data_IF_509246293424
#
_entry.id   IF_509246293424
#
_cell.length_a   1.000
_cell.length_b   1.000
_cell.length_c   1.000
_cell.angle_alpha   90.00
_cell.angle_beta   90.00
_cell.angle_gamma   90.00
#
_symmetry.space_group_name_H-M   'P 1'
#
loop_
_entity.id
_entity.type
_entity.pdbx_description
1 polymer ?
#
# COMPACT_ATOMS: atom_id res chain seq x y z
N UNK A 1 36.30 16.35 -19.30
CA UNK A 1 35.80 14.77 -19.32
C UNK A 1 34.70 14.74 -18.07
N UNK A 2 35.81 14.93 -17.63
CA UNK A 2 34.87 14.94 -16.05
C UNK A 2 33.69 15.75 -15.68
N UNK A 3 33.57 17.08 -15.75
CA UNK A 3 32.44 17.95 -16.16
C UNK A 3 31.35 17.67 -16.63
N UNK A 4 31.37 16.30 -17.79
CA UNK A 4 30.58 15.94 -18.48
C UNK A 4 29.98 15.26 -18.00
N UNK A 5 30.53 13.85 -17.41
CA UNK A 5 30.04 12.79 -16.63
C UNK A 5 29.30 13.63 -14.68
N UNK A 6 30.01 14.54 -14.56
CA UNK A 6 29.01 14.75 -13.53
C UNK A 6 28.16 15.42 -13.84
N UNK A 7 27.71 16.25 -14.94
CA UNK A 7 26.38 16.84 -15.60
C UNK A 7 25.52 15.39 -15.97
N UNK A 8 25.70 14.66 -16.86
CA UNK A 8 25.03 13.44 -16.98
C UNK A 8 24.67 12.47 -15.64
N UNK A 9 25.61 12.26 -14.68
CA UNK A 9 25.00 11.77 -13.52
C UNK A 9 23.69 12.54 -12.92
N UNK A 10 24.20 14.18 -12.77
CA UNK A 10 23.15 14.75 -11.98
C UNK A 10 21.85 14.53 -13.20
N UNK A 11 21.92 15.05 -13.98
CA UNK A 11 20.67 15.19 -14.96
C UNK A 11 19.97 13.33 -14.94
N UNK A 12 20.36 12.69 -14.69
CA UNK A 12 20.20 11.55 -14.62
C UNK A 12 19.46 10.67 -13.27
N UNK A 13 19.99 11.41 -12.20
CA UNK A 13 19.42 11.37 -10.90
C UNK A 13 18.43 12.32 -10.72
N UNK A 14 18.36 13.58 -11.48
CA UNK A 14 17.06 14.21 -11.65
C UNK A 14 16.00 13.56 -12.25
N UNK A 15 15.92 13.00 -13.17
CA UNK A 15 15.21 12.68 -13.88
C UNK A 15 14.22 11.01 -13.32
N UNK A 16 15.08 10.32 -12.51
CA UNK A 16 14.98 9.15 -11.51
C UNK A 16 13.82 10.04 -10.16
N UNK A 17 14.63 10.99 -9.54
CA UNK A 17 14.21 11.90 -8.29
C UNK A 17 12.43 12.47 -9.27
N UNK A 18 12.45 13.19 -10.31
CA UNK A 18 11.32 13.20 -10.92
C UNK A 18 10.28 12.09 -11.35
N UNK A 19 10.96 11.04 -11.77
CA UNK A 19 9.97 9.82 -11.95
C UNK A 19 9.32 9.08 -10.41
N UNK A 20 10.07 9.11 -9.48
CA UNK A 20 9.59 8.86 -8.07
C UNK A 20 8.79 9.90 -7.63
N UNK A 21 8.92 11.02 -7.71
CA UNK A 21 7.71 11.97 -7.36
C UNK A 21 6.41 11.82 -7.69
N UNK A 22 6.95 11.85 -8.98
CA UNK A 22 5.81 11.63 -9.64
C UNK A 22 4.64 10.57 -9.75
N UNK A 23 5.56 8.94 -9.28
CA UNK A 23 4.86 7.99 -8.22
C UNK A 23 4.37 8.26 -7.79
N UNK A 24 4.93 8.54 -6.32
CA UNK A 24 4.76 8.89 -5.03
C UNK A 24 3.11 9.89 -5.13
N UNK A 25 2.91 10.75 -6.20
CA UNK A 25 1.80 11.63 -6.38
C UNK A 25 0.69 11.15 -7.60
N UNK A 26 0.47 9.85 -7.79
CA UNK A 26 0.38 9.07 -8.71
C UNK A 26 -0.16 10.04 -10.23
N UNK A 27 0.76 10.50 -10.73
CA UNK A 27 0.76 11.67 -11.78
C UNK A 27 1.29 10.62 -13.15
N UNK A 28 0.46 11.24 -13.80
CA UNK A 28 0.64 10.68 -15.60
C UNK A 28 2.16 10.81 -15.70
N UNK A 29 2.43 9.68 -16.38
CA UNK A 29 4.08 9.85 -16.75
C UNK A 29 5.21 9.27 -16.00
N UNK A 30 4.59 9.02 -15.05
CA UNK A 30 5.69 8.52 -13.50
C UNK A 30 6.66 6.87 -14.49
N UNK A 31 5.83 5.94 -14.66
CA UNK A 31 6.49 4.40 -15.66
C UNK A 31 7.46 4.85 -15.99
N UNK A 32 7.59 5.92 -16.91
CA UNK A 32 8.06 6.38 -18.11
C UNK A 32 9.71 7.06 -17.56
N UNK A 33 9.19 7.87 -16.92
CA UNK A 33 10.56 8.45 -16.14
C UNK A 33 11.25 7.63 -15.39
N UNK A 34 10.48 6.89 -14.73
CA UNK A 34 11.67 6.14 -13.89
C UNK A 34 12.37 4.88 -14.74
N UNK A 35 11.38 4.33 -15.66
CA UNK A 35 12.50 3.46 -16.61
C UNK A 35 13.40 4.51 -17.67
N UNK A 36 13.00 5.21 -17.79
CA UNK A 36 14.19 6.15 -18.79
C UNK A 36 15.54 6.62 -17.50
N UNK A 37 14.94 6.77 -16.71
CA UNK A 37 15.52 7.30 -15.85
C UNK A 37 16.52 6.15 -15.20
N UNK A 38 16.51 5.12 -14.23
CA UNK A 38 17.08 3.95 -14.33
C UNK A 38 17.72 3.04 -15.27
N UNK A 39 17.25 2.93 -16.39
CA UNK A 39 17.99 2.54 -17.61
C UNK A 39 19.35 3.49 -18.05
N UNK A 40 19.24 4.68 -17.89
CA UNK A 40 20.27 5.56 -18.19
C UNK A 40 21.25 5.66 -17.06
N UNK A 41 21.03 5.40 -15.89
CA UNK A 41 21.79 5.38 -15.02
C UNK A 41 22.44 3.69 -14.72
N UNK A 42 21.65 2.58 -15.13
CA UNK A 42 22.61 2.09 -14.83
C UNK A 42 23.43 1.39 -16.45
N UNK A 43 22.66 1.65 -17.49
CA UNK A 43 23.13 1.20 -18.69
C UNK A 43 24.38 2.39 -19.62
N UNK A 44 23.81 3.85 -19.26
CA UNK A 44 24.78 4.40 -19.57
C UNK A 44 25.58 5.08 -18.87
N UNK A 45 24.99 6.25 -17.92
CA UNK A 45 25.74 6.54 -16.69
C UNK A 45 27.23 5.66 -15.67
N UNK A 46 26.55 4.81 -15.18
CA UNK A 46 27.56 3.76 -14.69
C UNK A 46 28.65 3.99 -15.00
N UNK A 47 28.30 2.64 -16.42
CA UNK A 47 29.03 2.09 -16.91
C UNK A 47 30.14 3.25 -17.45
N UNK A 48 30.27 4.25 -17.60
CA UNK A 48 30.66 6.10 -18.18
C UNK A 48 31.40 6.03 -17.84
N UNK A 49 31.04 6.73 -15.60
CA UNK A 49 31.43 6.77 -14.75
C UNK A 49 33.03 6.11 -14.20
N UNK A 50 32.41 4.74 -14.39
CA UNK A 50 33.77 3.50 -14.16
C UNK A 50 34.36 3.32 -15.36
N UNK A 51 34.03 2.86 -16.26
CA UNK A 51 35.81 3.45 -17.59
C UNK A 51 36.15 4.53 -17.55
N UNK A 52 35.44 5.99 -17.30
CA UNK A 52 36.34 7.22 -16.95
C UNK A 52 37.42 7.23 -15.11
N UNK A 53 36.72 6.29 -14.37
CA UNK A 53 37.47 6.51 -13.29
C UNK A 53 38.53 5.33 -13.28
N UNK A 54 38.37 4.15 -13.99
CA UNK A 54 39.74 3.39 -14.27
C UNK A 54 40.65 3.57 -15.35
N UNK A 55 40.41 4.72 -16.33
CA UNK A 55 41.54 5.41 -17.65
C UNK A 55 42.39 6.49 -16.28
N UNK A 56 41.49 7.09 -15.55
CA UNK A 56 42.27 8.05 -14.56
C UNK A 56 43.52 7.44 -13.46
N UNK A 57 42.80 6.21 -12.89
CA UNK A 57 43.47 5.97 -12.04
C UNK A 57 43.03 4.08 -11.38
N UNK A 58 42.79 3.92 -12.81
CA UNK A 58 43.04 2.05 -12.64
C UNK A 58 43.99 1.41 -13.02
N UNK A 59 44.63 0.48 -12.30
CA UNK A 59 45.60 -0.49 -12.42
C UNK A 59 44.39 -1.98 -12.94
N UNK A 60 44.89 -2.98 -13.96
CA UNK A 60 44.87 -4.23 -13.97
C UNK A 60 44.49 -5.16 -12.74
N UNK A 61 45.16 -4.68 -11.78
CA UNK A 61 44.47 -5.45 -10.47
C UNK A 61 42.66 -4.56 -10.00
N UNK A 62 42.62 -3.71 -10.08
CA UNK A 62 41.10 -3.36 -9.78
C UNK A 62 40.38 -3.48 -11.02
N UNK A 63 40.10 -3.64 -12.16
CA UNK A 63 39.69 -4.08 -13.21
C UNK A 63 38.42 -5.00 -12.58
N UNK A 64 39.25 -5.75 -11.71
CA UNK A 64 37.65 -6.53 -11.16
C UNK A 64 36.41 -6.10 -10.14
N UNK A 65 37.13 -5.37 -9.73
CA UNK A 65 35.75 -4.07 -8.89
C UNK A 65 35.31 -3.34 -9.75
N UNK A 66 35.74 -2.88 -10.84
CA UNK A 66 34.98 -2.31 -12.15
C UNK A 66 33.75 -2.75 -12.34
N UNK A 67 34.66 -4.17 -12.62
CA UNK A 67 33.23 -5.23 -13.20
C UNK A 67 32.28 -5.39 -12.43
N UNK A 68 32.36 -5.68 -11.44
CA UNK A 68 31.58 -6.11 -10.42
C UNK A 68 31.09 -5.33 -9.63
N UNK A 69 31.34 -3.75 -9.76
CA UNK A 69 30.66 -3.04 -8.78
C UNK A 69 29.29 -2.67 -10.05
N UNK A 70 30.00 -2.49 -11.52
CA UNK A 70 28.39 -2.77 -12.50
C UNK A 70 27.61 -3.41 -12.27
N UNK A 71 27.81 -5.00 -12.54
CA UNK A 71 27.36 -5.91 -12.15
C UNK A 71 26.43 -5.75 -11.25
N UNK A 72 26.84 -5.24 -9.82
CA UNK A 72 26.07 -5.02 -8.99
C UNK A 72 24.76 -4.18 -8.97
N UNK A 73 25.43 -2.80 -9.45
CA UNK A 73 24.26 -1.77 -9.06
C UNK A 73 23.47 -2.28 -10.27
N UNK A 74 23.72 -3.14 -11.70
CA UNK A 74 22.71 -3.66 -12.60
C UNK A 74 21.49 -4.52 -12.10
N UNK A 75 21.82 -5.34 -11.20
CA UNK A 75 21.09 -6.58 -10.47
C UNK A 75 19.59 -5.79 -9.05
N UNK A 76 20.96 -4.94 -8.79
CA UNK A 76 20.43 -4.11 -7.69
C UNK A 76 19.07 -3.37 -8.74
N UNK A 77 19.34 -1.98 -9.52
CA UNK A 77 18.59 -1.15 -9.86
C UNK A 77 17.63 -2.00 -10.59
N UNK A 78 17.78 -3.01 -11.32
CA UNK A 78 16.72 -3.88 -12.38
C UNK A 78 16.07 -4.26 -11.14
N UNK A 79 16.16 -4.56 -9.89
CA UNK A 79 15.33 -5.74 -9.03
C UNK A 79 14.41 -4.90 -8.66
N UNK A 80 14.86 -3.08 -8.09
CA UNK A 80 13.93 -2.24 -7.98
C UNK A 80 12.90 -1.42 -8.36
N UNK A 81 13.74 -1.27 -10.17
CA UNK A 81 12.45 -0.82 -11.11
C UNK A 81 11.44 -1.87 -11.09
N UNK A 82 11.62 -3.50 -11.17
CA UNK A 82 11.05 -4.43 -11.32
C UNK A 82 9.86 -4.49 -10.35
N UNK A 83 10.17 -4.16 -8.94
CA UNK A 83 9.76 -3.80 -7.61
C UNK A 83 8.69 -2.23 -8.47
N UNK A 84 8.83 -1.58 -8.40
CA UNK A 84 8.48 -0.31 -8.15
C UNK A 84 7.51 -0.70 -10.00
N UNK A 85 8.04 -1.01 -10.44
CA UNK A 85 6.75 -1.12 -11.56
C UNK A 85 5.53 -1.98 -11.81
N UNK A 86 5.88 -3.09 -10.39
CA UNK A 86 5.03 -4.28 -10.59
C UNK A 86 5.28 -5.27 -11.42
N UNK A 87 6.73 -5.18 -11.88
CA UNK A 87 6.58 -6.37 -13.33
C UNK A 87 6.63 -7.83 -12.61
N UNK A 88 6.21 -8.88 -13.66
CA UNK A 88 6.41 -10.13 -13.23
C UNK A 88 7.89 -10.47 -13.11
N UNK A 89 7.77 -11.52 -11.95
CA UNK A 89 9.67 -11.91 -10.95
C UNK A 89 9.81 -10.79 -9.95
N UNK A 90 9.70 -9.70 -9.99
CA UNK A 90 9.98 -8.28 -9.09
C UNK A 90 10.29 -9.27 -7.53
N UNK A 91 9.49 -10.11 -7.17
CA UNK A 91 9.73 -11.32 -5.80
C UNK A 91 11.27 -11.35 -5.86
N UNK A 92 10.95 -12.59 -6.72
CA UNK A 92 12.63 -13.29 -7.18
C UNK A 92 13.58 -12.48 -7.60
N UNK A 93 13.42 -11.04 -7.74
CA UNK A 93 14.70 -10.62 -8.59
C UNK A 93 14.97 -9.52 -7.08
N UNK A 94 14.38 -9.59 -6.12
CA UNK A 94 14.83 -8.61 -4.88
C UNK A 94 15.31 -9.74 -3.93
N UNK A 95 14.78 -11.23 -3.82
CA UNK A 95 15.44 -12.03 -3.21
C UNK A 95 16.80 -12.20 -3.62
N UNK A 96 16.78 -12.34 -5.32
CA UNK A 96 18.29 -12.28 -5.57
C UNK A 96 19.33 -10.85 -5.36
N UNK A 97 18.47 -10.03 -5.63
CA UNK A 97 19.68 -8.58 -5.69
C UNK A 97 20.41 -8.32 -4.11
N UNK A 98 19.21 -8.74 -2.90
CA UNK A 98 19.27 -8.30 -1.71
C UNK A 98 20.71 -8.71 -1.23
N UNK A 99 21.03 -10.03 -1.08
CA UNK A 99 22.35 -10.69 -0.90
C UNK A 99 23.70 -10.22 -1.98
N UNK A 100 23.29 -9.79 -2.86
CA UNK A 100 23.91 -9.85 -4.29
C UNK A 100 25.51 -9.00 -3.46
N UNK A 101 24.63 -7.48 -3.29
CA UNK A 101 26.74 -6.63 -3.23
C UNK A 101 27.23 -7.34 -1.89
N UNK A 102 26.49 -8.42 -0.99
CA UNK A 102 27.77 -8.80 -0.12
C UNK A 102 27.78 -10.16 -0.38
N UNK A 103 27.73 -11.26 -1.40
CA UNK A 103 28.27 -12.38 -2.20
C UNK A 103 29.11 -12.09 -3.39
N UNK A 104 28.87 -10.85 -4.00
CA UNK A 104 29.83 -10.31 -5.04
C UNK A 104 30.57 -9.11 -4.59
N UNK A 105 30.19 -8.24 -4.94
CA UNK A 105 30.63 -7.15 -4.40
C UNK A 105 31.82 -6.76 -3.29
N UNK A 106 30.87 -7.24 -2.16
CA UNK A 106 31.83 -7.06 -0.65
C UNK A 106 33.34 -7.84 -0.49
N UNK A 107 33.29 -8.98 -1.00
CA UNK A 107 34.52 -9.92 -1.33
C UNK A 107 35.62 -9.21 -2.61
N UNK A 108 34.88 -9.02 -3.41
CA UNK A 108 36.44 -8.65 -4.72
C UNK A 108 36.39 -7.38 -3.98
N UNK A 109 35.53 -5.96 -3.88
CA UNK A 109 36.30 -4.83 -2.98
C UNK A 109 36.61 -4.72 -1.93
N UNK A 110 36.98 -6.01 -0.69
CA UNK A 110 37.73 -6.40 0.55
C UNK A 110 39.36 -6.82 -0.03
N UNK A 111 39.82 -7.67 -0.96
CA UNK A 111 40.61 -8.55 -1.73
C UNK A 111 40.96 -7.21 -2.47
N UNK A 112 40.47 -6.48 -3.39
CA UNK A 112 40.96 -5.25 -3.99
C UNK A 112 42.26 -4.53 -3.13
N UNK A 113 41.32 -3.90 -2.13
CA UNK A 113 41.46 -2.37 -1.79
C UNK A 113 42.60 -3.42 -0.52
N UNK A 114 42.27 -4.32 0.22
CA UNK A 114 43.23 -5.07 0.98
C UNK A 114 44.34 -5.25 0.40
N UNK A 115 44.81 -5.39 -1.05
CA UNK A 115 46.08 -5.33 -1.42
C UNK A 115 46.99 -3.96 -1.21
N UNK A 116 46.13 -2.58 -1.41
CA UNK A 116 47.06 -0.91 -1.09
C UNK A 116 46.76 -1.06 -0.03
N UNK A 117 48.04 -0.86 0.70
CA UNK A 117 48.59 -0.71 2.44
C UNK A 117 48.18 0.83 2.97
N UNK A 118 47.96 1.66 1.29
CA UNK A 118 47.87 2.78 1.98
C UNK A 118 46.03 3.35 1.54
N UNK A 119 45.32 2.26 1.61
CA UNK A 119 43.93 2.42 1.20
C UNK A 119 43.30 2.77 2.88
N UNK A 120 42.55 4.08 2.99
CA UNK A 120 42.28 4.25 3.84
C UNK A 120 40.89 3.85 4.84
N UNK A 121 41.08 3.04 5.89
CA UNK A 121 39.92 2.71 6.67
C UNK A 121 38.69 3.19 6.37
N UNK A 122 38.78 4.68 6.83
CA UNK A 122 37.29 5.54 6.31
C UNK A 122 36.48 5.03 5.18
N UNK A 123 37.61 4.54 3.80
CA UNK A 123 36.37 4.34 2.69
C UNK A 123 35.73 3.15 2.82
N UNK A 124 36.56 2.30 3.52
CA UNK A 124 36.10 0.87 3.91
C UNK A 124 34.37 0.97 5.06
N UNK A 125 34.69 1.56 5.56
CA UNK A 125 33.65 2.18 6.54
C UNK A 125 32.72 2.60 6.13
N UNK A 126 32.42 3.62 5.09
CA UNK A 126 31.71 4.43 4.67
C UNK A 126 31.00 3.40 3.49
N UNK A 127 31.82 2.39 2.95
CA UNK A 127 31.13 1.88 1.42
C UNK A 127 30.78 0.61 2.69
N UNK A 128 30.69 0.13 3.57
CA UNK A 128 30.29 -0.83 4.53
C UNK A 128 28.78 -0.08 5.06
N UNK A 129 28.86 0.56 5.35
CA UNK A 129 27.72 2.13 5.58
C UNK A 129 26.69 1.83 4.34
N UNK A 130 27.19 2.37 3.14
CA UNK A 130 26.09 2.51 1.85
C UNK A 130 25.30 1.08 1.94
N UNK A 131 25.89 -0.12 1.68
CA UNK A 131 25.78 -1.09 1.67
C UNK A 131 24.44 -1.86 2.74
N UNK A 132 24.96 -1.24 4.26
CA UNK A 132 23.97 -1.72 5.17
C UNK A 132 22.57 -0.68 4.16
N UNK A 133 22.58 0.46 4.46
CA UNK A 133 21.78 1.43 4.20
C UNK A 133 20.68 1.36 2.71
N UNK A 134 21.58 1.07 1.87
CA UNK A 134 20.80 0.22 0.38
C UNK A 134 20.17 -0.62 1.09
N UNK A 135 20.69 -2.21 1.69
CA UNK A 135 20.04 -3.52 2.44
C UNK A 135 18.92 -2.92 3.21
N UNK A 136 18.87 -1.98 4.10
CA UNK A 136 17.38 -1.50 4.45
C UNK A 136 16.73 -1.17 3.65
N UNK A 137 16.84 -0.17 2.54
CA UNK A 137 15.61 0.46 1.72
C UNK A 137 15.31 -0.54 1.09
N UNK A 138 16.48 -1.79 0.20
CA UNK A 138 16.01 -2.62 0.10
C UNK A 138 15.17 -3.78 0.23
N UNK A 139 15.21 -3.96 1.22
CA UNK A 139 14.35 -5.32 2.43
C UNK A 139 13.18 -4.58 2.90
N UNK A 140 12.93 -2.83 2.89
CA UNK A 140 11.79 -2.43 2.69
C UNK A 140 10.64 -2.44 2.29
N UNK A 141 11.21 -1.97 0.81
CA UNK A 141 10.67 -2.36 -0.66
C UNK A 141 10.33 -3.63 -0.50
N UNK A 142 11.07 -4.54 -0.04
CA UNK A 142 10.86 -5.97 -0.90
C UNK A 142 9.43 -6.62 0.33
N UNK A 143 8.79 -5.96 1.26
CA UNK A 143 8.03 -6.02 1.86
C UNK A 143 6.59 -6.37 0.93
N UNK A 144 5.84 -7.17 1.02
CA UNK A 144 4.53 -6.91 -0.01
C UNK A 144 3.34 -6.88 1.17
N UNK A 145 3.64 -6.02 2.14
CA UNK A 145 2.58 -5.90 3.33
C UNK A 145 1.18 -4.88 2.48
N UNK A 146 1.33 -4.59 1.85
CA UNK A 146 -0.04 -3.67 1.02
C UNK A 146 -0.74 -5.22 -0.09
N UNK A 147 0.59 -5.41 -0.58
CA UNK A 147 -0.52 -6.60 -1.55
C UNK A 147 -1.26 -8.06 -0.88
N UNK A 148 -0.82 -8.12 0.50
CA UNK A 148 -1.26 -9.27 1.03
C UNK A 148 -2.34 -8.71 1.92
N UNK A 149 -2.04 -7.03 2.76
CA UNK A 149 -3.32 -6.59 2.70
C UNK A 149 -4.65 -6.47 1.97
N UNK A 150 -4.79 -6.22 0.70
CA UNK A 150 -5.43 -5.91 -0.36
C UNK A 150 -5.73 -7.83 -0.47
N UNK A 151 -4.98 -8.61 -0.96
CA UNK A 151 -5.27 -10.00 -1.47
C UNK A 151 -6.39 -10.48 -0.13
N UNK A 152 -5.74 -10.52 1.65
CA UNK A 152 -6.39 -10.69 2.60
C UNK A 152 -8.10 -9.92 2.41
N UNK A 153 -8.03 -8.99 1.94
CA UNK A 153 -9.66 -7.98 2.10
C UNK A 153 -10.50 -8.56 0.91
N UNK A 154 -10.19 -8.94 -0.37
CA UNK A 154 -10.67 -9.67 -1.03
C UNK A 154 -11.28 -11.07 -1.03
N UNK A 155 -10.19 -11.89 0.10
CA UNK A 155 -11.33 -13.19 0.35
C UNK A 155 -12.09 -12.55 1.67
N UNK A 156 -12.07 -11.70 2.33
CA UNK A 156 -13.22 -11.29 3.46
C UNK A 156 -14.14 -11.06 2.80
N UNK A 157 -14.25 -9.84 1.44
CA UNK A 157 -15.65 -9.18 0.86
C UNK A 157 -16.49 -10.88 0.34
N UNK A 158 -15.56 -11.63 -0.14
CA UNK A 158 -16.14 -12.67 -0.73
C UNK A 158 -16.72 -13.94 0.50
N UNK A 159 -15.91 -14.06 1.46
CA UNK A 159 -16.94 -14.43 2.43
C UNK A 159 -18.19 -14.08 3.47
N UNK A 160 -18.19 -12.65 3.50
CA UNK A 160 -19.06 -11.81 4.03
C UNK A 160 -20.58 -11.87 2.55
N UNK A 161 -20.08 -11.74 1.50
CA UNK A 161 -20.95 -12.04 0.31
C UNK A 161 -21.73 -13.66 0.17
N UNK A 162 -20.84 -14.39 0.76
CA UNK A 162 -21.60 -16.13 1.24
C UNK A 162 -22.29 -16.11 2.56
N UNK A 163 -21.89 -15.28 3.63
CA UNK A 163 -22.67 -15.29 4.92
C UNK A 163 -24.29 -14.36 4.54
N UNK A 164 -24.29 -13.16 3.43
CA UNK A 164 -25.03 -12.24 3.00
C UNK A 164 -26.08 -13.30 2.13
N UNK A 165 -25.56 -13.83 1.14
CA UNK A 165 -26.47 -14.73 0.54
C UNK A 165 -27.20 -15.55 1.24
N UNK A 166 -26.77 -16.47 2.60
CA UNK A 166 -27.49 -17.08 3.27
C UNK A 166 -28.98 -16.59 4.64
N UNK A 167 -28.22 -14.82 5.08
CA UNK A 167 -29.00 -14.35 5.67
C UNK A 167 -30.21 -13.71 4.76
N UNK A 168 -29.77 -13.48 3.32
CA UNK A 168 -30.97 -13.15 2.57
C UNK A 168 -32.12 -14.10 2.02
N UNK A 169 -31.97 -14.94 2.47
CA UNK A 169 -32.74 -16.81 1.98
C UNK A 169 -33.69 -16.25 3.79
N UNK A 170 -33.53 -15.64 4.68
CA UNK A 170 -33.85 -16.15 6.06
C UNK A 170 -35.59 -15.22 5.17
N UNK A 171 -36.62 -15.34 6.47
CA UNK A 171 -37.61 -14.67 6.06
C UNK A 171 -37.83 -13.14 7.18
N UNK A 172 -38.49 -12.54 6.35
CA UNK A 172 -38.20 -11.01 6.72
C UNK A 172 -39.21 -11.03 7.79
N UNK A 173 -38.48 -10.55 9.32
CA UNK A 173 -38.79 -10.41 10.42
C UNK A 173 -40.13 -9.44 10.61
N UNK A 174 -40.91 -9.14 11.83
CA UNK A 174 -41.35 -8.53 12.02
C UNK A 174 -40.73 -7.03 11.99
N UNK A 175 -41.56 -5.87 10.98
CA UNK A 175 -41.26 -4.64 10.69
C UNK A 175 -41.26 -3.61 12.17
N UNK A 176 -42.28 -4.04 12.72
CA UNK A 176 -42.39 -3.30 13.87
C UNK A 176 -41.81 -2.95 15.08
N UNK A 177 -40.50 -3.90 15.15
CA UNK A 177 -39.58 -3.79 16.30
C UNK A 177 -38.72 -2.35 16.28
N UNK A 178 -38.48 -1.44 16.85
CA UNK A 178 -37.60 -0.38 16.62
C UNK A 178 -36.19 -0.39 16.83
N UNK A 179 -36.00 -1.45 17.07
CA UNK A 179 -34.19 -1.89 16.98
C UNK A 179 -33.91 -2.10 15.28
N UNK A 180 -35.32 -3.04 14.93
CA UNK A 180 -35.01 -3.68 13.28
C UNK A 180 -35.08 -2.70 12.75
N UNK A 181 -36.27 -1.25 12.84
CA UNK A 181 -36.01 -0.19 12.00
C UNK A 181 -35.19 0.62 12.16
N UNK A 182 -34.04 0.69 13.08
CA UNK A 182 -33.24 1.71 13.22
C UNK A 182 -32.13 0.72 12.43
N UNK A 183 -31.70 -0.12 12.91
CA UNK A 183 -31.03 -1.62 11.83
C UNK A 183 -31.16 -1.09 10.12
N UNK A 184 -32.36 -1.11 9.47
CA UNK A 184 -32.68 -0.87 8.23
C UNK A 184 -32.35 0.69 7.83
N UNK A 185 -32.67 1.74 8.79
CA UNK A 185 -31.98 2.82 8.31
C UNK A 185 -30.67 3.17 8.28
N UNK A 186 -29.95 1.82 9.00
CA UNK A 186 -28.74 1.98 9.00
C UNK A 186 -27.52 1.48 7.70
N UNK A 187 -28.61 0.50 7.80
CA UNK A 187 -28.22 -0.39 6.10
C UNK A 187 -28.29 0.12 4.90
N UNK A 188 -29.43 0.81 4.78
CA UNK A 188 -29.55 2.07 3.84
C UNK A 188 -28.47 2.93 3.65
N UNK A 189 -28.03 3.31 5.23
CA UNK A 189 -26.88 4.45 4.91
C UNK A 189 -25.67 3.70 4.72
N UNK A 190 -25.28 2.31 4.91
CA UNK A 190 -24.05 1.20 4.18
C UNK A 190 -24.13 1.49 2.69
N UNK A 191 -25.46 0.88 2.47
CA UNK A 191 -25.69 0.44 0.69
C UNK A 191 -25.49 1.96 -0.33
N UNK A 192 -26.12 3.21 0.90
CA UNK A 192 -25.77 4.37 -0.05
C UNK A 192 -24.17 4.55 0.03
N UNK A 193 -23.42 4.39 0.91
CA UNK A 193 -22.00 4.79 1.19
C UNK A 193 -20.93 4.04 -0.15
N UNK A 194 -21.42 2.48 0.26
CA UNK A 194 -20.78 1.68 -0.81
C UNK A 194 -21.27 2.15 -2.28
N UNK A 195 -22.27 2.26 -2.84
CA UNK A 195 -22.49 2.88 -4.15
C UNK A 195 -22.12 4.32 -4.24
N UNK A 196 -22.07 5.23 -3.51
CA UNK A 196 -20.85 6.47 -3.69
C UNK A 196 -19.67 6.13 -4.15
N UNK A 197 -19.06 5.13 -2.86
CA UNK A 197 -17.60 4.63 -3.06
C UNK A 197 -17.38 3.96 -4.67
N UNK A 198 -17.94 3.06 -5.17
CA UNK A 198 -17.98 2.40 -6.06
C UNK A 198 -17.95 2.96 -7.11
N UNK A 199 -19.29 3.74 -7.56
CA UNK A 199 -19.10 4.85 -8.55
C UNK A 199 -18.08 5.59 -9.23
N UNK A 200 -17.53 6.03 -8.07
CA UNK A 200 -16.34 6.65 -7.84
C UNK A 200 -15.16 6.07 -9.09
N UNK A 201 -15.15 5.04 -8.82
CA UNK A 201 -14.29 3.87 -9.21
C UNK A 201 -14.67 2.83 -10.38
N UNK A 202 -15.64 3.61 -11.44
CA UNK A 202 -16.93 3.59 -12.38
C UNK A 202 -17.08 1.56 -12.10
N UNK A 203 -17.10 1.13 -10.75
CA UNK A 203 -18.03 -0.26 -10.59
C UNK A 203 -19.82 0.04 -10.12
N UNK A 204 -20.35 -1.04 -10.25
CA UNK A 204 -21.53 -1.07 -9.62
C UNK A 204 -21.47 -2.18 -8.60
N UNK A 205 -21.91 -2.22 -7.37
CA UNK A 205 -22.24 -3.16 -6.49
C UNK A 205 -22.51 -4.89 -6.56
N UNK A 206 -22.83 -4.77 -7.78
CA UNK A 206 -23.20 -6.45 -8.33
C UNK A 206 -21.70 -6.64 -9.15
N UNK A 207 -20.99 -5.87 -9.55
CA UNK A 207 -19.44 -6.20 -10.01
C UNK A 207 -18.53 -6.38 -8.96
N UNK A 208 -18.67 -6.04 -7.93
CA UNK A 208 -17.76 -5.75 -6.63
C UNK A 208 -18.42 -7.14 -5.62
N UNK A 209 -19.92 -7.67 -6.00
CA UNK A 209 -19.71 -8.79 -5.13
C UNK A 209 -19.19 -9.96 -6.03
N UNK A 210 -19.22 -10.07 -7.59
CA UNK A 210 -18.69 -10.75 -8.82
C UNK A 210 -17.38 -10.83 -8.56
N UNK A 211 -16.62 -9.89 -8.57
CA UNK A 211 -15.48 -9.79 -8.74
C UNK A 211 -14.78 -8.50 -7.84
N UNK A 212 -14.72 -8.53 -6.31
CA UNK A 212 -13.84 -7.84 -5.91
C UNK A 212 -12.18 -7.64 -6.46
N UNK A 213 -11.49 -8.16 -7.29
CA UNK A 213 -10.51 -7.77 -7.91
C UNK A 213 -10.49 -7.13 -8.83
N UNK A 214 -11.20 -6.69 -9.23
CA UNK A 214 -11.72 -5.82 -10.62
C UNK A 214 -11.42 -4.30 -10.23
N UNK A 215 -11.41 -4.35 -8.73
CA UNK A 215 -11.11 -2.52 -8.25
C UNK A 215 -9.82 -2.27 -8.76
N UNK A 216 -9.67 -0.78 -9.09
CA UNK A 216 -8.84 0.03 -9.93
C UNK A 216 -7.74 0.32 -9.47
N UNK A 217 -7.84 1.08 -8.04
CA UNK A 217 -7.01 1.19 -6.99
C UNK A 217 -7.48 0.93 -5.66
N UNK A 218 -7.56 -0.60 -4.96
CA UNK A 218 -7.39 -1.06 -4.11
C UNK A 218 -6.72 -0.48 -2.67
N UNK A 219 -5.36 0.00 -3.33
CA UNK A 219 -4.42 0.63 -2.22
C UNK A 219 -4.74 1.86 -2.02
N UNK A 220 -5.64 2.57 -2.40
CA UNK A 220 -5.92 4.33 -2.53
C UNK A 220 -6.21 4.95 -1.48
N UNK A 221 -5.59 5.93 -0.42
CA UNK A 221 -5.87 6.09 0.70
C UNK A 221 -6.50 7.26 0.60
N UNK A 222 -7.77 7.86 1.37
CA UNK A 222 -8.37 9.09 0.85
C UNK A 222 -9.46 9.09 -0.17
N UNK A 223 -9.34 8.04 -1.24
CA UNK A 223 -10.10 8.10 -1.76
C UNK A 223 -11.94 7.97 -1.70
N UNK A 224 -11.87 6.73 -0.87
CA UNK A 224 -13.64 6.47 -0.19
C UNK A 224 -13.26 8.07 0.45
N UNK A 225 -13.04 8.89 1.37
CA UNK A 225 -13.76 10.08 2.26
C UNK A 225 -13.60 10.86 1.07
N UNK A 226 -13.03 11.30 -0.16
CA UNK A 226 -13.40 11.84 -1.06
C UNK A 226 -14.66 11.82 -1.81
N UNK A 227 -14.88 10.33 -1.69
CA UNK A 227 -16.39 9.89 -2.61
C UNK A 227 -17.33 10.81 -1.63
N UNK A 228 -17.34 10.57 -0.76
CA UNK A 228 -18.22 10.50 0.22
C UNK A 228 -18.33 12.18 0.64
N UNK A 229 -17.13 13.05 0.44
CA UNK A 229 -16.95 14.63 0.71
C UNK A 229 -18.05 15.17 -0.42
N UNK A 230 -17.29 14.61 -1.39
CA UNK A 230 -18.15 14.99 -3.15
C UNK A 230 -19.79 15.08 -3.26
N UNK A 231 -19.78 13.74 -2.38
CA UNK A 231 -21.72 13.23 -2.08
C UNK A 231 -22.55 14.32 -1.07
N UNK A 232 -21.58 15.41 -0.69
CA UNK A 232 -22.37 16.03 0.45
C UNK A 232 -22.48 15.67 1.84
N UNK A 233 -21.24 14.90 2.27
CA UNK A 233 -21.19 13.84 3.76
C UNK A 233 -19.87 14.10 3.91
N UNK A 234 -19.71 15.39 4.82
CA UNK A 234 -18.64 16.15 5.62
C UNK A 234 -18.85 16.67 7.34
N UNK A 235 -18.33 15.80 7.81
CA UNK A 235 -17.21 14.80 7.89
C UNK A 235 -17.44 13.52 6.97
N UNK A 236 -16.77 13.20 6.50
CA UNK A 236 -16.64 11.78 5.79
C UNK A 236 -17.11 10.67 6.75
N UNK A 237 -18.50 10.04 6.94
CA UNK A 237 -19.13 8.69 7.49
C UNK A 237 -20.14 9.49 8.62
N UNK A 238 -19.74 10.54 8.71
CA UNK A 238 -21.08 11.67 9.66
C UNK A 238 -22.06 10.97 9.94
N UNK A 239 -22.73 10.75 8.57
CA UNK A 239 -24.42 9.96 9.11
C UNK A 239 -24.41 8.84 9.02
N UNK A 240 -23.10 7.58 9.04
CA UNK A 240 -23.02 6.15 9.20
C UNK A 240 -22.82 6.24 10.72
N UNK A 241 -22.16 7.27 11.37
CA UNK A 241 -21.52 7.58 12.66
C UNK A 241 -23.04 8.11 13.54
N UNK A 242 -23.73 8.70 12.91
CA UNK A 242 -24.92 9.31 14.04
C UNK A 242 -25.91 8.07 14.08
N UNK A 243 -26.18 7.39 12.55
CA UNK A 243 -27.29 6.32 12.95
C UNK A 243 -26.48 5.10 13.77
N UNK A 244 -25.66 4.54 13.82
CA UNK A 244 -25.11 3.68 14.74
C UNK A 244 -25.18 4.07 16.01
N UNK A 245 -24.67 5.34 16.45
CA UNK A 245 -24.64 5.72 17.90
C UNK A 245 -26.32 5.79 18.45
N UNK A 246 -27.35 6.13 17.62
CA UNK A 246 -28.55 6.04 17.41
C UNK A 246 -28.97 5.12 17.34
N UNK A 247 -28.73 3.46 16.85
CA UNK A 247 -28.54 2.33 16.95
C UNK A 247 -27.95 1.79 18.21
N UNK A 248 -27.30 2.27 18.53
CA UNK A 248 -27.12 1.80 19.99
C UNK A 248 -28.28 2.32 21.01
N UNK A 249 -28.11 3.65 21.20
CA UNK A 249 -29.16 4.03 22.37
C UNK A 249 -30.49 3.52 22.11
N UNK A 250 -30.68 3.27 21.20
CA UNK A 250 -31.95 2.34 20.93
C UNK A 250 -32.28 0.79 21.05
N UNK A 251 -31.31 0.48 21.49
CA UNK A 251 -30.82 -0.69 22.28
C UNK A 251 -30.67 -0.21 23.28
N UNK A 252 -29.90 0.43 23.90
CA UNK A 252 -30.25 0.72 25.83
C UNK A 252 -31.39 0.89 26.19
N UNK A 253 -32.55 1.29 25.07
CA UNK A 253 -33.95 1.79 25.90
C UNK A 253 -34.61 1.03 25.56
N UNK A 254 -34.50 -0.69 24.48
CA UNK A 254 -35.55 -1.51 24.88
C UNK A 254 -35.24 -2.76 25.55
N UNK A 255 -36.02 -2.83 26.32
CA UNK A 255 -36.25 -4.15 26.80
C UNK A 255 -35.88 -5.45 26.44
N UNK A 256 -34.51 -6.24 26.60
CA UNK A 256 -34.14 -7.41 26.09
C UNK A 256 -32.90 -7.32 25.34
N UNK A 257 -32.39 -5.78 24.91
CA UNK A 257 -31.13 -5.83 24.58
C UNK A 257 -29.90 -5.39 25.09
N UNK A 258 -30.24 -5.12 26.66
CA UNK A 258 -29.21 -4.37 27.30
C UNK A 258 -27.75 -4.82 27.14
N UNK A 259 -27.50 -6.36 26.57
CA UNK A 259 -26.74 -6.86 26.85
C UNK A 259 -25.36 -6.74 25.07
N UNK A 260 -26.13 -6.82 24.20
CA UNK A 260 -26.46 -6.24 22.81
C UNK A 260 -25.69 -4.96 22.97
N UNK A 261 -26.22 -4.28 23.61
CA UNK A 261 -26.28 -2.74 23.57
C UNK A 261 -24.51 -2.01 24.01
N UNK A 262 -23.89 -2.82 24.96
CA UNK A 262 -23.19 -2.82 26.02
C UNK A 262 -21.51 -3.38 25.10
N UNK A 263 -21.77 -4.48 23.64
CA UNK A 263 -21.25 -5.08 22.93
C UNK A 263 -21.08 -4.29 21.53
N UNK A 264 -22.11 -3.44 21.30
CA UNK A 264 -22.70 -3.22 19.91
C UNK A 264 -21.70 -1.98 19.62
N UNK A 265 -20.80 -1.39 20.41
CA UNK A 265 -19.71 -0.17 19.86
C UNK A 265 -18.38 -0.89 19.73
N UNK A 266 -18.15 -2.24 20.06
CA UNK A 266 -17.32 -3.14 19.40
C UNK A 266 -17.48 -3.37 18.27
N UNK A 267 -18.85 -4.10 18.36
CA UNK A 267 -19.42 -4.85 17.07
C UNK A 267 -19.45 -3.79 15.64
N UNK A 268 -19.98 -2.48 15.72
CA UNK A 268 -20.02 -1.77 14.64
C UNK A 268 -18.50 -1.17 14.85
N UNK A 269 -17.52 -1.01 15.51
CA UNK A 269 -16.11 -0.73 15.12
C UNK A 269 -15.75 0.99 15.75
N UNK A 270 -16.95 1.48 16.13
CA UNK A 270 -17.35 2.97 16.04
C UNK A 270 -16.53 3.58 17.35
N UNK A 271 -16.03 2.77 17.80
CA UNK A 271 -14.57 3.27 19.04
C UNK A 271 -13.22 3.78 18.46
N UNK A 272 -12.76 4.81 18.28
CA UNK A 272 -11.47 5.05 17.36
C UNK A 272 -10.56 4.94 18.47
N UNK A 273 -9.29 4.83 18.13
CA UNK A 273 -8.03 4.28 18.58
C UNK A 273 -7.47 5.43 19.75
N UNK A 274 -7.76 6.42 19.19
CA UNK A 274 -7.50 7.44 20.50
C UNK A 274 -8.67 7.94 21.38
N UNK A 275 -9.65 7.63 21.27
CA UNK A 275 -10.91 7.67 22.09
C UNK A 275 -11.58 8.92 21.23
N UNK A 276 -11.12 9.34 20.94
CA UNK A 276 -11.35 10.74 20.13
C UNK A 276 -12.37 10.49 18.61
N UNK A 277 -13.92 11.25 18.94
CA UNK A 277 -14.49 11.00 17.26
C UNK A 277 -14.16 11.50 16.39
N UNK A 278 -13.49 12.79 16.87
CA UNK A 278 -12.89 13.58 15.16
C UNK A 278 -12.03 12.24 14.79
N UNK A 279 -11.02 11.85 15.59
CA UNK A 279 -10.29 11.06 15.14
C UNK A 279 -10.89 9.43 14.04
N UNK A 280 -12.15 9.36 14.36
CA UNK A 280 -12.59 8.08 13.67
C UNK A 280 -13.19 8.23 12.13
N UNK A 281 -13.62 9.76 11.77
CA UNK A 281 -13.87 9.59 10.37
C UNK A 281 -12.60 9.43 9.71
N UNK A 282 -11.44 10.01 10.06
CA UNK A 282 -10.08 9.93 9.12
C UNK A 282 -9.56 8.68 9.25
N UNK A 283 -9.87 7.81 10.57
CA UNK A 283 -9.22 6.25 11.08
C UNK A 283 -10.13 5.62 9.55
N UNK A 284 -11.49 5.82 9.62
CA UNK A 284 -12.15 5.03 8.62
C UNK A 284 -11.84 5.22 7.37
N UNK A 285 -12.09 6.46 6.77
CA UNK A 285 -12.69 6.34 5.60
C UNK A 285 -11.03 7.13 4.81
N UNK A 286 -10.16 7.78 5.39
CA UNK A 286 -9.24 8.67 4.86
C UNK A 286 -7.70 7.48 4.91
N UNK A 287 -7.54 6.94 6.21
CA UNK A 287 -6.17 6.86 6.37
C UNK A 287 -6.48 5.38 6.18
N UNK A 288 -7.13 4.43 5.58
CA UNK A 288 -7.26 3.38 5.24
C UNK A 288 -7.19 3.36 4.02
N UNK A 289 -6.68 1.97 3.16
CA UNK A 289 -7.33 2.15 1.53
C UNK A 289 -8.32 1.87 1.68
N UNK A 290 -8.97 2.25 -0.18
CA UNK A 290 -10.46 1.55 -0.67
C UNK A 290 -10.90 0.43 -0.16
N UNK A 291 -10.07 -0.11 -0.50
CA UNK A 291 -10.38 -2.18 -0.26
C UNK A 291 -11.02 -2.24 1.53
N UNK A 292 -9.93 -1.89 2.04
CA UNK A 292 -10.85 -2.02 3.53
C UNK A 292 -11.99 -1.05 3.64
N UNK A 293 -12.03 0.30 3.49
CA UNK A 293 -12.94 0.74 3.72
C UNK A 293 -14.69 -0.07 3.17
N UNK A 294 -14.30 -0.35 2.40
CA UNK A 294 -15.36 -1.26 1.32
C UNK A 294 -15.58 -2.85 2.01
N UNK A 295 -14.51 -3.36 2.62
CA UNK A 295 -14.51 -4.30 3.63
C UNK A 295 -15.43 -3.88 4.91
N UNK A 296 -14.69 -2.97 5.86
CA UNK A 296 -15.37 -2.34 6.67
C UNK A 296 -16.97 -2.54 6.53
N UNK A 297 -17.25 -1.47 5.14
CA UNK A 297 -18.67 -1.21 4.94
C UNK A 297 -19.38 -2.87 4.91
N UNK A 298 -18.85 -3.74 4.23
CA UNK A 298 -20.05 -5.02 4.28
C UNK A 298 -19.38 -5.80 5.15
N UNK A 299 -18.47 -5.47 6.14
CA UNK A 299 -18.79 -6.27 7.82
C UNK A 299 -19.30 -5.73 8.96
N UNK A 300 -19.36 -4.65 8.65
CA UNK A 300 -20.95 -3.78 9.50
C UNK A 300 -21.84 -4.25 8.93
N UNK A 301 -22.57 -4.24 7.39
CA UNK A 301 -23.81 -4.78 6.99
C UNK A 301 -24.43 -6.24 7.20
N UNK A 302 -22.82 -6.72 7.04
CA UNK A 302 -22.96 -8.64 7.57
C UNK A 302 -23.32 -8.57 9.29
N UNK A 303 -22.77 -7.86 9.95
CA UNK A 303 -23.14 -7.64 11.55
C UNK A 303 -24.36 -7.18 11.83
N UNK A 304 -25.13 -6.16 11.03
CA UNK A 304 -26.12 -5.96 10.95
C UNK A 304 -27.21 -6.92 10.37
N UNK A 305 -27.16 -7.21 9.48
CA UNK A 305 -27.90 -8.48 9.24
C UNK A 305 -28.19 -9.78 9.88
N UNK A 306 -26.80 -10.09 10.73
CA UNK A 306 -26.73 -11.09 11.76
C UNK A 306 -27.61 -11.03 12.91
N UNK A 307 -27.23 -9.70 13.43
CA UNK A 307 -27.95 -8.98 14.21
C UNK A 307 -29.99 -9.26 14.66
N UNK A 308 -30.34 -8.33 13.05
CA UNK A 308 -31.52 -8.56 12.69
C UNK A 308 -32.09 -9.88 12.39
N UNK A 309 -31.11 -10.64 12.28
CA UNK A 309 -31.74 -12.09 11.96
C UNK A 309 -32.13 -12.97 13.05
N UNK A 310 -31.03 -12.80 14.51
CA UNK A 310 -31.65 -12.98 15.65
C UNK A 310 -32.62 -12.38 16.14
N UNK A 311 -33.61 -11.14 16.17
CA UNK A 311 -34.25 -10.50 16.41
C UNK A 311 -35.79 -10.97 16.28
N UNK A 312 -36.04 -12.55 16.90
CA UNK A 312 -37.22 -12.91 16.84
C UNK A 312 -37.97 -12.53 17.91
#
# INVERSE_FOLDING_TARGET
MKQKIYILGVVTFLIVLTGIMFKLNHWPGAGYLLVIGLVTLVLVFTPVALINSYRDEGTRQNLPLYIVTWITCFVVFTAILFKIMHWPGAGILMTISLPFPYIVFLPVFLIVTGRNKNFSIYNTVFVLMLLVINSVFSGLLALNVTRNRIDDSFNLSRNYTEVETVLNDLPDQMTDNPVVQSINEVLSTVDSYQEIILQHENMSPEQWERNPESLWRPDSKGLAAQALINSGDSPEGTKLLSGLKSLVKNMEITPGYSELAKEAPQLFDIVSPNGKEEDWYSWKFNDNNLAWVLIYLEGLETNLKMIRATLN
#
